data_IF_700532136937
#
_entry.id   IF_700532136937
#
_cell.length_a   1.000
_cell.length_b   1.000
_cell.length_c   1.000
_cell.angle_alpha   90.00
_cell.angle_beta   90.00
_cell.angle_gamma   90.00
#
_symmetry.space_group_name_H-M   'P 1'
#
loop_
_entity.id
_entity.type
_entity.pdbx_description
1 polymer ?
#
# COMPACT_ATOMS: atom_id res chain seq x y z
N UNK A 1 -4.70 -9.60 8.65
CA UNK A 1 -3.36 -9.57 7.71
C UNK A 1 -2.75 -10.39 8.35
N UNK A 2 -2.13 -11.07 7.85
CA UNK A 2 -0.86 -11.61 8.32
C UNK A 2 0.49 -11.00 7.84
N UNK A 3 1.64 -10.75 8.30
CA UNK A 3 2.84 -9.71 8.59
C UNK A 3 3.83 -10.62 6.89
N UNK A 4 3.81 -11.84 7.11
CA UNK A 4 5.21 -12.08 5.76
C UNK A 4 3.74 -13.29 4.94
N UNK A 5 4.82 -13.18 3.44
CA UNK A 5 3.92 -13.81 2.64
C UNK A 5 4.98 -14.30 1.94
N UNK A 6 5.35 -15.43 1.59
CA UNK A 6 6.87 -16.39 0.81
C UNK A 6 6.16 -16.50 -0.84
N UNK A 7 7.55 -16.57 -1.35
CA UNK A 7 7.55 -17.40 -2.77
C UNK A 7 8.95 -17.47 -2.81
N UNK A 8 9.14 -19.05 -4.00
CA UNK A 8 10.24 -19.35 -4.44
C UNK A 8 10.81 -18.26 -5.27
N UNK A 9 10.36 -17.79 -6.25
CA UNK A 9 10.61 -16.67 -6.94
C UNK A 9 10.69 -15.27 -6.23
N UNK A 10 11.64 -14.81 -5.95
CA UNK A 10 11.60 -13.26 -5.58
C UNK A 10 11.21 -12.25 -6.25
N UNK A 11 11.62 -12.33 -7.20
CA UNK A 11 11.13 -11.50 -8.64
C UNK A 11 9.67 -11.29 -8.92
N UNK A 12 8.87 -12.95 -8.29
CA UNK A 12 7.32 -12.59 -8.93
C UNK A 12 6.52 -11.48 -8.24
N UNK A 13 6.08 -10.98 -9.59
CA UNK A 13 5.13 -10.11 -9.56
C UNK A 13 3.96 -10.21 -8.46
N UNK A 14 3.29 -11.80 -8.47
CA UNK A 14 2.25 -11.96 -7.48
C UNK A 14 3.06 -13.03 -6.55
N UNK A 15 2.54 -12.45 -5.11
CA UNK A 15 2.84 -13.27 -3.97
C UNK A 15 1.69 -14.42 -3.65
N UNK A 16 1.24 -15.29 -4.52
CA UNK A 16 0.00 -16.11 -4.59
C UNK A 16 -0.36 -17.02 -3.35
N UNK A 17 0.75 -17.23 -2.48
CA UNK A 17 1.18 -18.17 -1.55
C UNK A 17 0.56 -17.70 0.06
N UNK A 18 0.11 -18.39 0.42
CA UNK A 18 -0.28 -18.21 1.94
C UNK A 18 0.48 -16.88 2.45
N UNK A 19 -0.38 -16.65 3.72
CA UNK A 19 0.11 -15.43 4.85
C UNK A 19 -0.01 -15.94 5.94
N UNK A 20 1.47 -15.22 6.87
CA UNK A 20 1.88 -16.22 8.28
C UNK A 20 2.58 -14.93 8.87
N UNK A 21 2.01 -15.44 10.36
CA UNK A 21 2.20 -14.29 11.12
C UNK A 21 4.06 -14.50 11.35
N UNK A 22 4.28 -15.01 11.30
CA UNK A 22 6.13 -15.22 11.43
C UNK A 22 6.81 -15.73 10.21
N UNK A 23 8.64 -15.44 9.80
CA UNK A 23 8.74 -16.07 9.25
C UNK A 23 9.11 -17.54 9.27
N UNK A 24 9.02 -18.23 10.44
CA UNK A 24 9.74 -19.49 10.84
C UNK A 24 8.09 -20.16 10.08
N UNK A 25 7.04 -19.89 10.01
CA UNK A 25 5.46 -20.51 9.40
C UNK A 25 5.52 -20.08 7.71
N UNK A 26 6.23 -19.32 7.83
CA UNK A 26 6.50 -19.54 5.92
C UNK A 26 7.78 -20.53 5.53
N UNK A 27 8.48 -20.78 6.38
CA UNK A 27 9.92 -21.46 5.82
C UNK A 27 8.80 -22.90 6.04
N UNK A 28 8.26 -23.02 7.10
CA UNK A 28 7.60 -24.45 7.21
C UNK A 28 6.43 -24.66 6.08
N UNK A 29 5.60 -23.62 5.76
CA UNK A 29 4.93 -23.49 4.57
C UNK A 29 5.74 -24.01 2.91
N UNK A 30 6.60 -23.19 2.77
CA UNK A 30 7.75 -23.18 1.75
C UNK A 30 8.12 -25.11 2.01
N UNK A 31 8.31 -25.99 3.03
CA UNK A 31 9.04 -26.91 2.65
C UNK A 31 8.19 -28.08 2.42
N UNK A 32 6.93 -28.12 3.15
CA UNK A 32 5.84 -28.61 2.85
C UNK A 32 5.10 -28.43 1.39
N UNK A 33 5.29 -27.35 0.98
CA UNK A 33 4.89 -27.25 -0.24
C UNK A 33 6.01 -28.02 -1.40
N UNK A 34 7.46 -27.81 -1.03
CA UNK A 34 8.44 -28.95 -1.69
C UNK A 34 8.10 -30.17 -1.22
N UNK A 35 8.16 -30.47 -0.15
CA UNK A 35 7.74 -31.92 0.06
C UNK A 35 6.30 -32.66 -0.83
N UNK A 36 5.65 -31.91 -0.97
CA UNK A 36 3.61 -32.14 -1.42
C UNK A 36 4.25 -32.31 -3.41
N UNK A 37 5.79 -31.43 -3.84
CA UNK A 37 5.45 -31.21 -5.32
C UNK A 37 5.00 -29.60 -5.74
N UNK A 38 4.40 -28.75 -5.08
CA UNK A 38 3.98 -27.90 -5.27
C UNK A 38 4.95 -26.60 -5.81
N UNK A 39 5.60 -26.73 -6.78
CA UNK A 39 6.53 -25.76 -7.04
C UNK A 39 7.10 -25.90 -9.05
N UNK A 40 6.99 -24.97 -9.61
CA UNK A 40 6.91 -25.17 -11.12
C UNK A 40 8.23 -25.80 -11.77
N UNK A 41 9.31 -25.72 -11.15
CA UNK A 41 10.45 -26.07 -11.49
C UNK A 41 10.58 -27.06 -11.86
N UNK A 42 11.56 -27.83 -12.79
CA UNK A 42 11.69 -29.44 -12.57
C UNK A 42 12.67 -29.76 -11.74
N UNK A 43 13.46 -29.01 -10.92
CA UNK A 43 13.72 -29.53 -9.43
C UNK A 43 13.42 -28.75 -8.28
N UNK A 44 13.76 -29.43 -6.96
CA UNK A 44 13.16 -29.01 -6.02
C UNK A 44 13.84 -27.85 -5.45
N UNK A 45 13.00 -26.79 -5.11
CA UNK A 45 13.30 -25.43 -4.53
C UNK A 45 14.62 -25.84 -3.75
N UNK A 46 15.26 -24.94 -3.88
CA UNK A 46 16.52 -24.88 -2.16
C UNK A 46 16.39 -23.81 -1.46
N UNK A 47 15.45 -22.90 -1.95
CA UNK A 47 15.27 -21.58 -1.10
C UNK A 47 14.03 -21.00 -1.78
N UNK A 48 14.03 -19.76 -0.33
CA UNK A 48 12.46 -19.41 -0.06
C UNK A 48 12.50 -18.03 0.53
N UNK A 49 12.03 -17.06 -0.47
CA UNK A 49 12.28 -15.36 -0.34
C UNK A 49 10.94 -15.45 0.78
N UNK A 50 11.23 -14.32 1.28
CA UNK A 50 10.00 -14.15 2.42
C UNK A 50 10.38 -12.68 2.68
N UNK A 51 8.68 -12.08 1.99
CA UNK A 51 8.26 -10.24 2.40
C UNK A 51 7.14 -10.12 3.35
N UNK A 52 7.55 -8.46 3.28
CA UNK A 52 6.61 -8.24 4.36
C UNK A 52 5.04 -7.62 4.08
N UNK A 53 4.51 -7.80 4.30
CA UNK A 53 3.27 -7.31 4.13
C UNK A 53 2.70 -6.00 4.15
N UNK A 54 2.94 -5.03 3.53
CA UNK A 54 2.62 -3.71 3.95
C UNK A 54 1.43 -3.05 3.05
N UNK A 55 0.45 -3.14 3.88
CA UNK A 55 -1.13 -2.27 3.88
C UNK A 55 -0.94 -1.19 2.76
N UNK A 56 -1.52 -0.96 1.75
CA UNK A 56 -1.69 0.07 1.30
C UNK A 56 -2.58 1.12 2.13
N UNK A 57 -2.30 2.15 2.85
CA UNK A 57 -3.04 3.24 3.38
C UNK A 57 -3.12 4.96 2.84
N UNK A 58 -4.73 4.62 2.34
CA UNK A 58 -4.91 5.77 1.51
C UNK A 58 -4.15 7.41 2.36
N UNK A 59 -3.73 8.05 1.57
CA UNK A 59 -3.27 9.70 2.10
C UNK A 59 -3.97 10.63 0.74
N UNK A 60 -4.10 11.35 1.58
CA UNK A 60 -5.00 12.53 0.51
C UNK A 60 -3.73 13.85 0.32
N UNK A 61 -3.84 14.26 -0.51
CA UNK A 61 -2.95 15.10 -1.29
C UNK A 61 -3.54 16.34 -1.14
N UNK A 62 -3.18 16.85 -0.01
CA UNK A 62 -3.79 18.56 0.05
C UNK A 62 -3.57 19.44 -0.95
N UNK A 63 -2.54 19.37 -1.70
CA UNK A 63 -2.77 20.56 -2.97
C UNK A 63 -3.39 20.33 -4.37
N UNK A 64 -3.24 18.79 -4.55
CA UNK A 64 -4.79 18.81 -5.68
C UNK A 64 -6.01 19.16 -5.42
N UNK A 65 -5.90 18.82 -3.56
CA UNK A 65 -7.74 19.16 -3.00
C UNK A 65 -7.50 20.55 -2.92
N UNK A 66 -6.80 21.60 -2.89
CA UNK A 66 -7.06 23.10 -2.76
C UNK A 66 -6.56 23.50 -4.04
N UNK A 67 -6.07 22.91 -4.92
CA UNK A 67 -6.43 23.35 -6.67
C UNK A 67 -7.68 22.96 -7.18
N UNK A 68 -7.92 21.90 -6.70
CA UNK A 68 -9.52 21.85 -7.49
C UNK A 68 -10.58 22.85 -6.94
N UNK A 69 -10.47 22.91 -5.60
CA UNK A 69 -10.91 24.38 -5.30
C UNK A 69 -10.92 25.45 -5.59
N UNK A 70 -9.38 25.83 -5.61
CA UNK A 70 -9.51 27.04 -6.95
C UNK A 70 -10.09 27.32 -8.20
N UNK A 71 -10.11 25.80 -8.74
CA UNK A 71 -10.69 25.87 -10.28
C UNK A 71 -12.46 26.14 -9.78
N UNK A 72 -12.96 25.29 -8.89
CA UNK A 72 -14.41 25.44 -8.79
C UNK A 72 -14.85 27.12 -8.34
N UNK A 73 -13.78 27.53 -7.70
CA UNK A 73 -14.21 29.26 -7.14
C UNK A 73 -14.17 29.87 -8.75
N UNK A 74 -12.87 29.25 -9.66
CA UNK A 74 -13.32 30.09 -11.19
C UNK A 74 -14.47 29.82 -11.72
N UNK A 75 -14.79 28.70 -11.73
CA UNK A 75 -16.34 27.81 -12.07
C UNK A 75 -17.20 28.81 -12.21
N UNK A 76 -17.25 29.28 -10.94
CA UNK A 76 -18.49 29.92 -9.92
C UNK A 76 -18.39 31.40 -10.25
N UNK A 77 -16.98 32.11 -9.72
CA UNK A 77 -17.13 33.43 -10.43
C UNK A 77 -16.60 34.11 -11.28
N UNK A 78 -16.64 33.30 -12.59
CA UNK A 78 -15.91 33.95 -13.60
C UNK A 78 -13.74 34.54 -12.90
N UNK A 79 -13.87 35.19 -13.89
CA UNK A 79 -12.16 35.93 -13.67
C UNK A 79 -12.07 36.27 -11.98
N UNK A 80 -12.80 36.40 -11.39
CA UNK A 80 -12.74 37.12 -9.59
C UNK A 80 -12.39 35.81 -8.68
N UNK A 81 -12.45 34.38 -9.16
CA UNK A 81 -12.28 33.17 -8.66
C UNK A 81 -10.45 33.30 -9.10
N UNK A 82 -9.78 34.10 -9.82
CA UNK A 82 -8.59 34.03 -10.07
C UNK A 82 -7.91 34.65 -8.86
N UNK A 83 -8.37 35.47 -8.13
CA UNK A 83 -7.98 36.93 -7.43
C UNK A 83 -8.00 35.60 -5.85
N UNK A 84 -8.61 34.15 -6.01
CA UNK A 84 -8.38 33.73 -4.02
C UNK A 84 -7.11 32.79 -4.41
N UNK A 85 -6.15 33.17 -3.82
CA UNK A 85 -5.12 32.18 -3.65
C UNK A 85 -5.16 31.14 -2.40
N UNK A 86 -6.08 30.05 -2.63
CA UNK A 86 -6.35 28.97 -1.72
C UNK A 86 -5.22 28.32 -0.79
N UNK A 87 -4.01 28.63 -1.20
CA UNK A 87 -2.82 28.11 -0.42
C UNK A 87 -1.82 28.88 -0.63
N UNK A 88 -0.47 28.47 -0.46
CA UNK A 88 0.69 28.81 -0.02
C UNK A 88 1.38 27.87 -0.25
N UNK A 89 2.42 26.89 -0.78
CA UNK A 89 2.87 25.65 -1.18
C UNK A 89 4.68 25.88 -0.31
N UNK A 90 4.45 27.08 -0.12
CA UNK A 90 5.74 26.97 1.18
C UNK A 90 5.32 26.76 2.37
N UNK A 91 3.95 27.53 2.51
CA UNK A 91 3.65 26.42 4.33
C UNK A 91 3.38 25.15 4.69
N UNK A 92 4.96 24.16 4.24
CA UNK A 92 4.85 22.78 4.35
C UNK A 92 4.18 22.53 5.84
N UNK A 93 3.88 23.27 6.00
CA UNK A 93 3.36 22.98 7.72
C UNK A 93 2.27 22.27 8.00
N UNK A 94 1.22 23.62 7.53
CA UNK A 94 -0.45 23.67 7.36
C UNK A 94 -0.73 22.58 5.68
N UNK A 95 0.39 22.49 5.35
CA UNK A 95 -0.27 21.40 4.26
C UNK A 95 0.02 19.86 4.90
N UNK A 96 0.91 19.52 5.39
CA UNK A 96 0.99 18.66 6.30
C UNK A 96 0.09 18.54 7.08
N UNK A 97 -0.68 19.28 8.01
CA UNK A 97 -1.62 19.27 8.87
C UNK A 97 -3.02 19.00 8.09
N UNK A 98 -3.42 19.25 6.84
CA UNK A 98 -4.22 19.57 6.26
C UNK A 98 -4.33 18.20 5.68
N UNK A 99 -3.15 17.20 4.83
CA UNK A 99 -2.92 16.35 4.90
C UNK A 99 -3.59 14.92 5.99
N UNK A 100 -2.86 15.26 6.65
CA UNK A 100 -3.19 14.00 7.97
C UNK A 100 -4.78 14.19 8.32
N UNK A 101 -5.38 15.56 8.62
CA UNK A 101 -6.87 15.88 8.59
C UNK A 101 -7.43 15.46 7.83
N UNK A 102 -7.44 15.19 6.46
CA UNK A 102 -8.24 15.07 5.38
C UNK A 102 -8.06 13.20 5.27
N UNK A 103 -6.96 13.21 5.31
CA UNK A 103 -6.41 11.94 4.91
C UNK A 103 -6.88 10.90 6.67
N UNK A 104 -7.29 11.44 7.75
CA UNK A 104 -7.91 10.69 8.78
C UNK A 104 -9.50 10.16 8.72
N UNK A 105 -9.91 11.95 8.12
CA UNK A 105 -11.76 12.40 7.69
C UNK A 105 -12.03 10.62 6.64
N UNK A 106 -11.20 10.57 5.26
CA UNK A 106 -11.25 9.73 4.61
C UNK A 106 -11.22 8.14 4.64
N UNK A 107 -10.32 8.16 5.38
CA UNK A 107 -9.68 6.64 6.15
C UNK A 107 -11.09 5.72 7.17
N UNK A 108 -11.52 7.06 7.81
CA UNK A 108 -12.81 6.76 8.42
C UNK A 108 -13.62 6.36 7.57
N UNK A 109 -14.01 6.86 6.94
CA UNK A 109 -15.53 7.12 5.96
C UNK A 109 -15.31 5.53 5.18
N UNK A 110 -14.08 5.41 4.78
CA UNK A 110 -13.84 4.16 3.52
C UNK A 110 -13.94 3.11 4.46
N UNK A 111 -13.34 3.04 5.66
CA UNK A 111 -14.05 1.83 6.59
C UNK A 111 -15.32 2.38 6.85
N UNK A 112 -16.14 3.03 7.21
CA UNK A 112 -17.37 3.36 7.39
C UNK A 112 -18.24 2.19 6.64
N UNK A 113 -18.32 2.35 5.53
CA UNK A 113 -18.68 2.36 4.50
C UNK A 113 -18.11 0.74 3.93
N UNK A 114 -17.13 0.04 4.17
CA UNK A 114 -16.72 -1.23 3.62
C UNK A 114 -15.77 -0.96 1.86
N UNK A 115 -15.31 0.11 1.65
CA UNK A 115 -14.43 0.93 0.78
C UNK A 115 -12.90 0.62 0.63
N UNK A 116 -13.04 0.00 2.11
CA UNK A 116 -10.86 0.53 2.95
C UNK A 116 -10.20 -0.44 1.94
N UNK A 117 -9.19 -0.55 1.39
CA UNK A 117 -8.24 -1.07 0.63
C UNK A 117 -7.97 -2.71 1.61
N UNK A 118 -8.22 -3.46 0.56
CA UNK A 118 -7.41 -4.88 1.38
C UNK A 118 -6.25 -5.49 0.53
N UNK A 119 -5.89 -4.74 0.14
CA UNK A 119 -4.60 -5.66 -0.98
C UNK A 119 -3.49 -4.67 0.15
N UNK A 120 -2.11 -5.28 -0.44
CA UNK A 120 -0.92 -4.67 0.14
C UNK A 120 0.48 -5.17 -0.78
N UNK A 121 1.43 -4.08 -0.47
CA UNK A 121 2.62 -4.12 -1.56
C UNK A 121 4.01 -5.36 -0.62
N UNK A 122 3.91 -6.12 -1.28
CA UNK A 122 5.32 -6.97 -0.55
C UNK A 122 6.99 -6.08 -0.82
N UNK A 123 7.49 -6.00 0.57
CA UNK A 123 8.82 -5.40 0.95
C UNK A 123 9.43 -5.69 1.87
N UNK A 124 10.73 -5.44 2.00
CA UNK A 124 11.59 -6.02 2.49
C UNK A 124 12.18 -7.41 2.33
N UNK A 125 11.96 -7.61 1.00
CA UNK A 125 12.06 -9.35 0.79
C UNK A 125 13.89 -9.73 1.40
N UNK A 126 13.60 -10.91 1.59
CA UNK A 126 15.09 -11.25 2.30
C UNK A 126 14.78 -13.05 1.59
N UNK A 127 15.87 -13.25 1.55
CA UNK A 127 16.22 -14.86 1.17
C UNK A 127 16.31 -15.71 2.21
N UNK A 128 15.83 -17.35 2.29
CA UNK A 128 16.50 -18.09 2.93
C UNK A 128 16.65 -19.55 2.46
N UNK A 129 17.60 -20.21 3.08
CA UNK A 129 17.82 -21.82 2.36
C UNK A 129 16.53 -22.98 3.18
N UNK A 130 16.02 -23.71 2.22
CA UNK A 130 15.26 -24.58 3.10
C UNK A 130 16.33 -25.64 2.69
#
# INVERSE_FOLDING_TARGET
>A
MEKYSWNFNGEAENWGNDTFGTIEECIAAAREAVAEGDYRESEPPTVVYIGENVAFVPRVDPETVLDNLGEEAVDFAGEVGFDWESYDHKRQDELTELADSLSRVVNRWLKKYGYAPSFWAIQNIKRYRL
#
